data_IF_726754998561
#
_entry.id   IF_726754998561
#
_cell.length_a   1.000
_cell.length_b   1.000
_cell.length_c   1.000
_cell.angle_alpha   90.00
_cell.angle_beta   90.00
_cell.angle_gamma   90.00
#
_symmetry.space_group_name_H-M   'P 1'
#
loop_
_entity.id
_entity.type
_entity.pdbx_description
1 polymer ?
#
# COMPACT_ATOMS: atom_id res chain seq x y z
N UNK A 1 20.83 1.53 52.32
CA UNK A 1 20.64 3.12 51.37
C UNK A 1 22.43 2.90 50.06
N UNK A 2 22.23 1.85 49.64
CA UNK A 2 23.48 1.28 48.81
C UNK A 2 23.24 2.20 47.45
N UNK A 3 21.83 1.65 46.71
CA UNK A 3 21.55 1.84 45.01
C UNK A 3 22.38 2.95 44.48
N UNK A 4 22.21 4.19 44.99
CA UNK A 4 22.74 5.22 44.79
C UNK A 4 24.67 5.35 44.50
N UNK A 5 25.15 4.50 45.41
CA UNK A 5 26.64 4.14 45.91
C UNK A 5 27.16 3.37 45.02
N UNK A 6 26.10 2.16 44.10
CA UNK A 6 26.49 1.34 43.22
C UNK A 6 26.55 1.68 42.12
N UNK A 7 25.63 2.82 41.89
CA UNK A 7 25.65 3.70 40.44
C UNK A 7 26.87 4.32 40.20
N UNK A 8 27.28 4.95 41.28
CA UNK A 8 28.66 5.71 41.13
C UNK A 8 29.82 5.17 40.86
N UNK A 9 29.88 3.43 41.44
CA UNK A 9 30.90 2.90 41.07
C UNK A 9 31.42 2.55 39.66
N UNK A 10 29.85 2.52 38.81
CA UNK A 10 29.85 1.84 37.44
C UNK A 10 29.37 2.84 36.59
N UNK A 11 29.51 3.94 36.35
CA UNK A 11 28.75 4.77 35.59
C UNK A 11 28.64 4.13 34.01
N UNK A 12 29.63 3.92 33.55
CA UNK A 12 30.06 3.39 32.21
C UNK A 12 28.89 2.20 31.78
N UNK A 13 29.34 1.59 33.01
CA UNK A 13 28.14 -0.06 32.61
C UNK A 13 26.85 0.38 32.61
N UNK A 14 26.13 0.97 33.96
CA UNK A 14 24.83 1.57 33.70
C UNK A 14 24.59 2.36 32.73
N UNK A 15 25.32 3.40 32.35
CA UNK A 15 25.07 3.75 31.05
C UNK A 15 24.75 2.73 29.61
N UNK A 16 25.58 2.39 29.61
CA UNK A 16 25.48 1.27 28.50
C UNK A 16 24.51 0.36 28.74
N UNK A 17 23.62 -0.40 30.19
CA UNK A 17 22.81 -1.01 29.99
C UNK A 17 21.43 -0.20 29.77
N UNK A 18 21.31 1.41 30.23
CA UNK A 18 20.11 2.15 29.90
C UNK A 18 20.08 2.21 28.33
N UNK A 19 21.42 2.39 27.46
CA UNK A 19 20.71 2.74 26.24
C UNK A 19 20.74 1.33 25.86
N UNK A 20 21.18 -0.10 25.56
CA UNK A 20 20.99 -1.30 25.25
C UNK A 20 19.02 -1.41 25.47
N UNK A 21 18.66 -1.24 26.83
CA UNK A 21 17.53 -1.24 27.22
C UNK A 21 16.60 -0.43 26.74
N UNK A 22 16.83 1.01 26.49
CA UNK A 22 15.87 1.63 25.69
C UNK A 22 16.12 1.14 24.05
N UNK A 23 17.27 0.92 23.71
CA UNK A 23 17.11 0.38 22.51
C UNK A 23 16.37 -0.65 22.34
N UNK A 24 16.77 -1.74 23.29
CA UNK A 24 15.59 -2.97 22.71
C UNK A 24 13.69 -2.76 23.33
N UNK A 25 13.68 -1.67 24.64
CA UNK A 25 12.22 -1.36 24.63
C UNK A 25 11.85 -0.45 22.74
N UNK A 26 12.89 0.05 22.27
CA UNK A 26 12.39 0.84 20.73
C UNK A 26 12.22 0.03 19.85
N UNK A 27 12.69 -1.18 19.90
CA UNK A 27 12.97 -1.71 18.71
C UNK A 27 11.43 -1.88 17.92
N UNK A 28 10.08 -2.52 18.60
CA UNK A 28 9.59 -2.56 17.56
C UNK A 28 9.07 -1.35 17.15
N UNK A 29 9.06 0.39 17.65
CA UNK A 29 8.71 0.83 17.01
C UNK A 29 9.26 1.27 15.27
N UNK A 30 10.60 0.93 14.95
CA UNK A 30 11.37 0.92 14.23
C UNK A 30 10.16 -0.31 12.89
N UNK A 31 9.23 -0.95 13.46
CA UNK A 31 8.43 -1.66 12.80
C UNK A 31 6.41 -1.92 12.70
N UNK A 32 6.79 -0.46 12.76
CA UNK A 32 5.51 0.35 12.83
C UNK A 32 5.37 0.80 11.50
N UNK A 33 3.73 0.16 11.11
CA UNK A 33 3.15 0.35 9.56
C UNK A 33 2.12 1.72 9.98
N UNK A 34 1.78 2.20 9.46
CA UNK A 34 0.88 3.79 9.37
C UNK A 34 -0.09 3.13 8.58
N UNK A 35 -1.58 3.53 8.74
CA UNK A 35 -2.13 3.21 8.13
C UNK A 35 -3.33 4.41 7.95
N UNK A 36 -4.62 3.91 7.28
CA UNK A 36 -5.55 4.96 7.26
C UNK A 36 -6.44 3.59 8.74
N UNK A 37 -7.41 4.57 9.70
CA UNK A 37 -8.25 3.44 10.48
C UNK A 37 -9.66 2.93 9.65
N UNK A 38 -9.70 1.98 9.76
CA UNK A 38 -10.76 1.39 8.86
C UNK A 38 -11.38 -0.36 10.01
N UNK A 39 -12.46 -0.78 9.67
CA UNK A 39 -13.22 -1.44 10.16
C UNK A 39 -12.47 -2.53 10.83
N UNK A 40 -11.45 -3.00 10.09
CA UNK A 40 -10.28 -4.03 10.92
C UNK A 40 -9.51 -3.76 11.89
N UNK A 41 -9.22 -2.47 12.23
CA UNK A 41 -8.62 -2.45 13.90
C UNK A 41 -9.74 -2.13 15.06
N UNK A 42 -11.35 -2.57 14.39
CA UNK A 42 -12.00 -2.49 15.40
C UNK A 42 -11.70 -4.20 16.41
N UNK A 43 -12.17 -4.38 17.35
CA UNK A 43 -12.07 -5.56 18.48
C UNK A 43 -13.27 -6.61 17.61
N UNK A 44 -13.15 -7.64 17.74
CA UNK A 44 -13.28 -8.97 16.89
C UNK A 44 -14.58 -9.15 17.22
N UNK A 45 -15.00 -8.60 18.34
CA UNK A 45 -16.76 -8.68 18.87
C UNK A 45 -17.72 -7.52 18.35
N UNK A 46 -17.26 -6.51 18.00
CA UNK A 46 -17.95 -5.71 16.86
C UNK A 46 -18.43 -6.32 15.70
N UNK A 47 -19.62 -5.47 15.70
CA UNK A 47 -20.10 -6.00 14.17
C UNK A 47 -19.47 -5.37 12.93
N UNK A 48 -19.30 -4.32 13.07
CA UNK A 48 -18.48 -3.92 11.50
C UNK A 48 -16.90 -5.01 11.30
N UNK A 49 -16.36 -5.27 12.70
CA UNK A 49 -15.24 -6.27 11.97
C UNK A 49 -15.51 -7.93 11.74
N UNK A 50 -16.83 -8.11 12.54
CA UNK A 50 -17.16 -9.47 11.74
C UNK A 50 -17.93 -8.91 10.02
N UNK A 51 -18.18 -7.98 10.02
CA UNK A 51 -18.69 -7.69 8.19
C UNK A 51 -17.46 -7.26 7.49
N UNK A 52 -16.80 -6.69 8.06
CA UNK A 52 -15.05 -6.73 7.40
C UNK A 52 -14.24 -8.09 7.08
N UNK A 53 -14.54 -9.27 8.41
CA UNK A 53 -13.96 -10.09 8.15
C UNK A 53 -14.37 -11.34 6.66
N UNK A 54 -16.40 -11.44 7.23
CA UNK A 54 -17.20 -12.18 6.01
C UNK A 54 -16.91 -11.61 4.50
N UNK A 55 -16.52 -10.13 4.46
CA UNK A 55 -16.24 -9.76 3.46
C UNK A 55 -14.60 -10.00 2.48
N UNK A 56 -14.16 -10.21 3.55
CA UNK A 56 -12.72 -11.00 2.76
C UNK A 56 -12.73 -12.04 2.63
N UNK A 57 -13.45 -12.63 3.60
CA UNK A 57 -13.60 -13.98 3.72
C UNK A 57 -14.12 -14.91 1.94
N UNK A 58 -15.33 -13.86 2.20
CA UNK A 58 -16.03 -14.30 0.32
C UNK A 58 -16.11 -13.67 -0.87
N UNK A 59 -15.18 -12.42 -0.68
CA UNK A 59 -14.79 -11.40 -2.10
C UNK A 59 -13.16 -11.31 -2.16
N UNK A 60 -12.64 -11.60 -1.08
CA UNK A 60 -10.97 -11.34 -0.88
C UNK A 60 -10.84 -10.37 -0.03
N UNK A 61 -9.39 -10.54 0.45
CA UNK A 61 -8.80 -9.29 1.29
C UNK A 61 -9.31 -7.96 0.83
N UNK A 62 -8.61 -7.56 -0.44
CA UNK A 62 -8.79 -6.64 -1.30
C UNK A 62 -10.17 -5.66 -1.75
N UNK A 63 -11.02 -6.70 -1.08
CA UNK A 63 -12.41 -5.94 -1.26
C UNK A 63 -13.10 -4.72 -0.22
N UNK A 64 -12.01 -4.76 0.41
CA UNK A 64 -12.53 -3.40 1.76
C UNK A 64 -11.23 -2.50 1.24
N UNK A 65 -10.76 -2.52 0.23
CA UNK A 65 -10.06 -1.38 0.15
C UNK A 65 -9.83 -1.42 -1.86
N UNK A 66 -10.98 -2.03 -2.35
CA UNK A 66 -10.35 -1.09 -4.17
C UNK A 66 -9.58 0.13 -4.36
N UNK A 67 -8.12 -0.46 -5.67
CA UNK A 67 -7.69 0.97 -5.61
C UNK A 67 -8.43 1.44 -7.27
N UNK A 68 -8.58 2.66 -7.18
CA UNK A 68 -8.73 3.08 -8.87
C UNK A 68 -7.78 3.98 -9.14
N UNK A 69 -7.84 2.96 -10.25
CA UNK A 69 -6.66 4.11 -11.25
C UNK A 69 -7.03 5.05 -12.68
N UNK A 70 -6.57 6.06 -12.65
CA UNK A 70 -6.64 6.80 -13.85
C UNK A 70 -5.72 6.54 -15.10
N UNK A 71 -5.96 5.95 -16.91
CA UNK A 71 -4.93 5.91 -17.35
C UNK A 71 -5.14 7.07 -18.16
N UNK A 72 -4.07 8.10 -18.63
CA UNK A 72 -3.75 9.03 -19.44
C UNK A 72 -2.87 9.09 -20.71
N UNK A 73 -3.86 9.47 -21.17
CA UNK A 73 -3.29 9.10 -22.96
C UNK A 73 -3.80 9.78 -23.81
N UNK A 74 -3.69 11.28 -22.93
CA UNK A 74 -4.03 12.94 -23.63
C UNK A 74 -2.58 13.49 -24.25
N UNK A 75 -1.09 12.22 -24.07
CA UNK A 75 -0.33 12.54 -25.18
C UNK A 75 0.02 11.63 -26.03
N UNK A 76 -0.91 10.92 -26.70
CA UNK A 76 -1.14 9.71 -27.66
C UNK A 76 -1.45 10.45 -28.55
N UNK A 77 -1.29 10.40 -30.02
CA UNK A 77 -2.03 10.28 -30.97
C UNK A 77 -3.63 10.11 -31.13
N UNK A 78 -4.40 10.77 -31.78
CA UNK A 78 -5.44 10.32 -31.40
C UNK A 78 -5.88 9.14 -31.59
N UNK A 79 -5.62 8.69 -33.09
CA UNK A 79 -5.71 7.27 -33.21
C UNK A 79 -5.13 5.96 -32.62
N UNK A 80 -4.17 6.28 -31.48
CA UNK A 80 -3.63 5.71 -30.93
C UNK A 80 -3.79 5.86 -29.28
N UNK A 81 -5.12 6.12 -29.21
CA UNK A 81 -5.48 6.95 -27.49
C UNK A 81 -6.18 5.25 -27.06
N UNK A 82 -6.96 4.98 -27.74
CA UNK A 82 -7.70 3.57 -27.44
C UNK A 82 -6.79 2.61 -26.99
N UNK A 83 -5.80 2.59 -28.45
CA UNK A 83 -4.59 1.64 -28.04
C UNK A 83 -3.76 1.66 -26.64
N UNK A 84 -3.21 2.88 -26.28
CA UNK A 84 -2.65 3.16 -25.39
C UNK A 84 -3.04 2.75 -24.08
N UNK A 85 -4.62 2.90 -23.94
CA UNK A 85 -5.70 2.57 -22.86
C UNK A 85 -5.46 1.06 -22.50
N UNK A 86 -5.99 -0.02 -23.85
CA UNK A 86 -5.74 -1.28 -23.92
C UNK A 86 -4.50 -1.59 -23.49
N UNK A 87 -3.24 -1.13 -24.10
CA UNK A 87 -1.84 -1.74 -23.59
C UNK A 87 -2.24 -1.81 -22.12
N UNK A 88 -2.03 -0.12 -21.80
CA UNK A 88 -1.78 0.17 -20.16
C UNK A 88 -2.76 -1.01 -19.39
N UNK A 89 -3.74 -1.02 -20.05
CA UNK A 89 -5.11 -2.26 -18.88
C UNK A 89 -3.76 -3.49 -18.91
N UNK A 90 -3.89 -4.01 -20.06
CA UNK A 90 -3.33 -5.14 -20.10
C UNK A 90 -1.88 -5.66 -18.79
N UNK A 91 -1.35 -4.40 -19.18
CA UNK A 91 0.03 -4.21 -18.53
C UNK A 91 -0.14 -4.50 -17.23
N UNK A 92 -0.70 -3.93 -16.59
CA UNK A 92 -1.91 -3.81 -14.60
C UNK A 92 -2.30 -4.69 -14.76
N UNK A 93 -2.89 -6.04 -16.28
CA UNK A 93 -3.21 -6.93 -15.66
C UNK A 93 -2.13 -8.05 -15.31
N UNK A 94 -1.20 -8.14 -15.83
CA UNK A 94 0.10 -8.84 -15.67
C UNK A 94 0.84 -8.68 -14.30
N UNK A 95 0.55 -7.51 -13.49
CA UNK A 95 1.13 -7.00 -11.93
C UNK A 95 1.14 -8.34 -11.50
N UNK A 96 2.11 -8.75 -10.50
CA UNK A 96 1.50 -9.11 -9.11
C UNK A 96 1.14 -8.68 -8.52
N UNK A 97 0.05 -9.39 -7.34
CA UNK A 97 -0.88 -8.80 -6.43
C UNK A 97 -1.72 -8.21 -6.89
N UNK A 98 -2.32 -8.81 -8.23
CA UNK A 98 -3.56 -8.44 -8.62
C UNK A 98 -4.57 -9.39 -8.58
N UNK A 99 -5.82 -9.03 -8.05
CA UNK A 99 -6.60 -10.39 -8.44
C UNK A 99 -7.68 -10.17 -9.35
N UNK A 100 -8.32 -8.87 -9.39
CA UNK A 100 -8.84 -8.59 -10.74
C UNK A 100 -8.74 -7.04 -10.86
N UNK A 101 -8.80 -6.52 -12.11
CA UNK A 101 -9.47 -5.62 -13.06
C UNK A 101 -10.95 -5.75 -13.38
N UNK A 102 -11.33 -3.93 -13.36
CA UNK A 102 -12.48 -3.97 -14.51
C UNK A 102 -11.80 -3.43 -15.75
N UNK A 103 -13.35 -3.85 -16.31
CA UNK A 103 -12.76 -3.07 -17.85
C UNK A 103 -12.76 -1.35 -17.57
N UNK A 104 -11.70 -1.15 -18.36
CA UNK A 104 -11.00 0.35 -18.47
C UNK A 104 -12.51 1.12 -19.13
N UNK A 105 -12.72 2.07 -18.60
CA UNK A 105 -14.20 3.13 -19.10
C UNK A 105 -13.26 4.09 -19.46
N UNK A 106 -13.18 5.05 -21.01
CA UNK A 106 -13.07 6.20 -21.15
C UNK A 106 -13.85 7.03 -20.91
N UNK A 107 -13.25 8.13 -20.88
CA UNK A 107 -14.30 9.50 -20.58
C UNK A 107 -14.64 10.36 -22.07
N UNK A 108 -14.91 10.82 -22.20
CA UNK A 108 -15.86 11.33 -23.59
C UNK A 108 -15.07 11.92 -24.71
N UNK A 109 -14.05 12.70 -23.90
CA UNK A 109 -12.45 12.96 -24.98
C UNK A 109 -12.00 11.92 -25.80
N UNK A 110 -11.77 10.89 -24.82
CA UNK A 110 -10.58 9.72 -25.07
C UNK A 110 -9.64 9.53 -24.42
N UNK A 111 -9.47 10.87 -23.80
CA UNK A 111 -7.74 10.82 -23.48
C UNK A 111 -7.56 9.81 -22.15
N UNK A 112 -8.57 10.52 -21.22
CA UNK A 112 -8.78 9.63 -19.97
C UNK A 112 -9.30 8.09 -19.60
N UNK A 113 -8.94 7.36 -19.02
CA UNK A 113 -9.67 5.92 -18.80
C UNK A 113 -9.89 5.37 -17.47
N UNK A 114 -10.53 5.43 -16.72
CA UNK A 114 -10.78 5.22 -15.33
C UNK A 114 -10.72 3.51 -15.52
N UNK A 115 -10.17 3.03 -14.20
CA UNK A 115 -10.56 1.19 -13.89
C UNK A 115 -10.06 0.91 -12.65
N UNK A 116 -10.69 -0.05 -12.40
CA UNK A 116 -10.79 -0.32 -10.48
C UNK A 116 -10.00 -1.74 -10.23
N UNK A 117 -8.77 -1.63 -9.77
CA UNK A 117 -8.19 -2.78 -9.84
C UNK A 117 -8.22 -3.49 -8.16
N UNK A 118 -8.61 -4.29 -7.76
CA UNK A 118 -9.02 -5.37 -6.87
C UNK A 118 -7.83 -6.36 -6.28
N UNK A 119 -7.48 -6.00 -4.84
CA UNK A 119 -6.18 -6.22 -4.87
C UNK A 119 -6.57 -7.55 -4.48
N UNK A 120 -4.91 -8.67 -4.11
CA UNK A 120 -5.06 -9.55 -3.47
C UNK A 120 -5.07 -10.24 -1.81
N UNK A 121 -4.16 -8.80 -1.28
CA UNK A 121 -4.30 -8.17 0.00
C UNK A 121 -5.05 -7.30 0.13
N UNK A 122 -4.93 -6.98 1.73
CA UNK A 122 -6.02 -5.58 2.25
C UNK A 122 -5.77 -5.06 1.90
N UNK A 123 -6.20 -3.32 1.95
CA UNK A 123 -5.42 -1.97 2.16
C UNK A 123 -4.26 -1.51 2.52
N UNK A 124 -3.97 -2.28 4.49
CA UNK A 124 -3.22 -1.97 5.22
C UNK A 124 -1.98 -3.23 4.83
N UNK A 125 -2.15 -3.76 4.01
CA UNK A 125 -1.25 -4.84 3.96
C UNK A 125 0.21 -4.49 3.23
N UNK A 126 1.47 -4.81 3.84
CA UNK A 126 2.74 -4.50 2.95
C UNK A 126 2.56 -4.32 1.34
N UNK A 127 2.19 -5.53 0.84
CA UNK A 127 1.86 -6.34 -0.75
C UNK A 127 0.98 -5.47 -1.49
N UNK A 128 -0.14 -4.87 -0.71
CA UNK A 128 -0.79 -3.26 -1.15
C UNK A 128 0.00 -2.49 -1.15
N UNK A 129 0.51 -2.09 -0.76
CA UNK A 129 1.54 -0.42 -0.38
C UNK A 129 2.48 -1.09 -1.70
N UNK A 130 2.82 -1.95 -1.55
CA UNK A 130 4.18 -2.56 -2.98
C UNK A 130 3.37 -2.24 -3.95
N UNK A 131 2.16 -3.02 -4.71
CA UNK A 131 1.59 -2.94 -5.46
C UNK A 131 1.34 -1.51 -5.68
N UNK A 132 1.05 -0.45 -4.92
CA UNK A 132 0.62 0.76 -5.49
C UNK A 132 1.77 1.55 -5.92
N UNK A 133 2.75 1.06 -5.06
CA UNK A 133 4.56 1.90 -5.71
C UNK A 133 4.81 1.22 -6.87
N UNK A 134 4.91 0.00 -6.98
CA UNK A 134 5.07 -0.80 -8.62
C UNK A 134 4.26 -0.10 -9.60
N UNK A 135 2.81 -0.07 -9.14
CA UNK A 135 2.03 0.99 -10.53
C UNK A 135 2.68 2.48 -10.55
N UNK A 136 2.80 3.19 -9.29
CA UNK A 136 3.41 4.43 -9.44
C UNK A 136 4.97 4.56 -10.25
N UNK A 137 5.68 3.38 -10.36
CA UNK A 137 7.01 3.66 -11.03
C UNK A 137 6.67 3.12 -12.41
N UNK A 138 5.75 2.95 -13.06
CA UNK A 138 5.43 2.42 -13.94
C UNK A 138 4.98 3.67 -14.69
N UNK A 139 4.22 4.20 -14.45
CA UNK A 139 3.65 5.57 -14.84
C UNK A 139 4.87 6.78 -14.82
N UNK A 140 5.66 6.53 -13.91
CA UNK A 140 6.68 7.54 -13.65
C UNK A 140 7.85 6.91 -15.28
N UNK A 141 8.33 5.66 -15.72
CA UNK A 141 9.24 5.57 -16.39
C UNK A 141 8.22 5.63 -17.67
N UNK A 142 6.64 5.66 -18.17
CA UNK A 142 6.35 5.58 -18.97
C UNK A 142 6.49 6.94 -19.36
N UNK A 143 6.28 8.47 -18.39
CA UNK A 143 6.38 9.44 -18.57
C UNK A 143 7.66 9.88 -19.55
N UNK A 144 9.02 9.45 -18.68
CA UNK A 144 10.13 9.65 -19.27
C UNK A 144 10.62 9.04 -20.32
N UNK A 145 10.00 8.07 -20.90
CA UNK A 145 10.19 7.32 -22.25
C UNK A 145 9.27 8.45 -23.12
N UNK A 146 8.43 9.19 -23.17
CA UNK A 146 7.62 10.12 -24.32
C UNK A 146 8.76 11.52 -24.23
N UNK A 147 9.69 11.57 -23.45
CA UNK A 147 10.45 13.04 -23.36
C UNK A 147 11.90 12.94 -23.83
N UNK A 148 12.31 12.08 -24.61
CA UNK A 148 13.51 11.09 -25.32
C UNK A 148 13.08 10.95 -26.47
#
# INVERSE_FOLDING_TARGET
MGWGRFIQKHPGKIMLGVILLTGLVSWPALHMELGLPDNGMKGKETTERKGYDLLAEGFGKGFNGPLVVIIDASQADETRKSKSIEESSKLLEKMDGIKQITPAIPDQSGEYAMLTILPRSGPEDKETKQLVKDIRNESSVTDTKKVL
#
